data_IF_419913476884
#
_entry.id   IF_419913476884
#
_cell.length_a   1.000
_cell.length_b   1.000
_cell.length_c   1.000
_cell.angle_alpha   90.00
_cell.angle_beta   90.00
_cell.angle_gamma   90.00
#
_symmetry.space_group_name_H-M   'P 1'
#
loop_
_entity.id
_entity.type
_entity.pdbx_description
1 polymer ?
#
# COMPACT_ATOMS: atom_id res chain seq x y z
N UNK A 1 -4.58 0.50 4.10
CA UNK A 1 -4.86 0.56 5.34
C UNK A 1 -3.82 -0.69 5.77
N UNK A 2 -3.29 -0.32 6.79
CA UNK A 2 -2.34 -1.53 7.46
C UNK A 2 -3.27 -2.44 8.40
N UNK A 3 -3.16 -3.58 8.39
CA UNK A 3 -3.57 -4.27 9.36
C UNK A 3 -2.58 -4.78 10.23
N UNK A 4 -3.03 -4.23 11.68
CA UNK A 4 -2.37 -5.01 13.04
C UNK A 4 -2.42 -6.35 13.44
N UNK A 5 -1.19 -6.93 13.26
CA UNK A 5 -1.13 -8.34 13.02
C UNK A 5 -1.23 -9.14 14.67
N UNK A 6 -1.16 -7.92 15.80
CA UNK A 6 -0.86 -8.30 16.88
C UNK A 6 0.21 -9.32 17.49
N UNK A 7 1.18 -9.08 16.65
CA UNK A 7 2.34 -9.82 16.60
C UNK A 7 3.10 -10.14 17.97
N UNK A 8 3.15 -11.47 18.73
CA UNK A 8 3.81 -11.60 20.22
C UNK A 8 5.51 -11.31 20.19
N UNK A 9 5.85 -10.60 19.54
CA UNK A 9 7.48 -10.41 18.88
C UNK A 9 7.39 -9.05 18.47
N UNK A 10 8.50 -8.35 19.36
CA UNK A 10 8.29 -7.32 18.85
C UNK A 10 9.48 -7.23 17.02
N UNK A 11 8.92 -6.51 16.23
CA UNK A 11 9.05 -6.95 14.96
C UNK A 11 9.48 -5.50 13.92
N UNK A 12 9.34 -5.37 12.80
CA UNK A 12 9.40 -4.18 11.75
C UNK A 12 9.17 -4.53 10.53
N UNK A 13 7.98 -3.68 10.05
CA UNK A 13 7.20 -3.95 8.83
C UNK A 13 8.50 -3.00 7.85
N UNK A 14 9.36 -3.20 6.81
CA UNK A 14 9.79 -2.34 6.35
C UNK A 14 9.45 -2.69 4.61
N UNK A 15 9.66 -1.70 3.27
CA UNK A 15 8.71 -1.90 2.17
C UNK A 15 8.83 -0.49 1.16
N UNK A 16 9.13 -1.11 -0.07
CA UNK A 16 9.14 -0.01 -1.15
C UNK A 16 7.35 0.42 -1.89
N UNK A 17 7.33 1.37 -2.16
CA UNK A 17 6.06 1.46 -2.32
C UNK A 17 6.56 2.53 -3.80
N UNK A 18 5.94 2.15 -5.12
CA UNK A 18 6.01 3.01 -6.42
C UNK A 18 4.09 3.46 -6.69
N UNK A 19 4.58 4.79 -7.07
CA UNK A 19 2.97 5.49 -7.41
C UNK A 19 3.11 6.43 -8.54
N UNK A 20 1.74 6.51 -9.35
CA UNK A 20 1.72 7.56 -10.29
C UNK A 20 0.47 8.07 -10.05
N UNK A 21 0.93 9.66 -9.75
CA UNK A 21 -0.54 10.10 -9.79
C UNK A 21 -0.76 11.28 -11.15
N UNK A 22 -2.02 11.16 -11.63
CA UNK A 22 -2.17 11.65 -12.76
C UNK A 22 -3.57 12.72 -12.41
N UNK A 23 -3.71 13.94 -12.80
CA UNK A 23 -4.46 14.61 -12.54
C UNK A 23 -4.72 15.78 -13.56
N UNK A 24 -6.11 15.47 -14.24
CA UNK A 24 -7.00 16.29 -15.05
C UNK A 24 -8.14 17.24 -14.46
N UNK A 25 -8.45 18.60 -14.91
CA UNK A 25 -8.70 19.55 -13.94
C UNK A 25 -10.56 18.92 -13.22
N UNK A 26 -10.76 18.05 -13.55
CA UNK A 26 -12.22 17.08 -12.60
C UNK A 26 -11.67 15.90 -12.64
N UNK A 27 -10.51 15.38 -12.62
CA UNK A 27 -10.33 14.09 -12.94
C UNK A 27 -9.12 13.53 -11.52
N UNK A 28 -8.40 13.06 -10.87
CA UNK A 28 -7.27 13.14 -10.10
C UNK A 28 -7.19 11.00 -9.90
N UNK A 29 -6.41 10.43 -10.74
CA UNK A 29 -6.40 9.41 -10.82
C UNK A 29 -4.90 8.95 -9.98
N UNK A 30 -4.84 8.43 -8.76
CA UNK A 30 -3.70 7.53 -8.06
C UNK A 30 -3.74 6.39 -8.67
N UNK A 31 -2.63 5.93 -9.07
CA UNK A 31 -2.04 4.21 -8.77
C UNK A 31 -0.75 4.16 -7.94
N UNK A 32 -1.00 3.04 -6.77
CA UNK A 32 -0.34 3.02 -6.07
C UNK A 32 0.37 1.46 -5.89
N UNK A 33 1.75 0.75 -5.76
CA UNK A 33 1.64 -0.35 -5.69
C UNK A 33 2.90 -0.73 -4.54
N UNK A 34 2.93 -1.68 -3.65
CA UNK A 34 3.46 -1.64 -2.72
C UNK A 34 4.33 -2.85 -2.86
N UNK A 35 5.31 -3.28 -2.13
CA UNK A 35 5.64 -4.44 -1.98
C UNK A 35 6.67 -4.52 -0.74
N UNK A 36 6.57 -5.62 0.40
CA UNK A 36 6.75 -5.62 1.45
C UNK A 36 8.84 -6.25 1.38
N UNK A 37 9.55 -5.60 2.13
CA UNK A 37 10.81 -5.98 1.51
C UNK A 37 11.21 -6.79 2.97
N UNK A 38 11.06 -6.37 3.95
CA UNK A 38 10.76 -7.03 5.51
C UNK A 38 9.59 -7.09 5.88
N UNK A 39 9.66 -8.37 6.54
CA UNK A 39 8.18 -8.31 6.97
C UNK A 39 8.09 -10.13 7.88
N UNK A 40 7.33 -10.13 9.16
CA UNK A 40 7.97 -10.96 10.01
C UNK A 40 7.38 -12.33 9.59
N UNK A 41 8.61 -13.36 10.15
CA UNK A 41 7.93 -14.70 9.57
C UNK A 41 6.51 -15.03 9.96
N UNK A 42 6.38 -14.84 11.07
CA UNK A 42 4.93 -15.04 11.88
C UNK A 42 3.43 -13.80 10.57
N UNK A 43 4.30 -13.21 10.08
CA UNK A 43 2.84 -12.17 9.19
C UNK A 43 2.78 -12.80 8.00
N UNK A 44 1.24 -13.38 7.86
CA UNK A 44 0.82 -13.90 6.27
C UNK A 44 1.32 -12.90 5.25
N UNK A 45 1.73 -14.54 4.11
CA UNK A 45 2.17 -13.91 2.65
C UNK A 45 1.06 -12.90 1.83
N UNK A 46 0.44 -11.77 2.09
CA UNK A 46 -0.29 -10.47 1.45
C UNK A 46 0.25 -10.95 -0.29
N UNK A 47 -0.59 -10.69 -0.84
CA UNK A 47 -0.45 -10.45 -2.33
C UNK A 47 0.22 -8.87 -2.56
N UNK A 48 1.21 -8.80 -3.38
CA UNK A 48 1.34 -7.45 -3.87
C UNK A 48 0.29 -6.27 -3.98
N UNK A 49 0.20 -5.32 -2.85
CA UNK A 49 -0.87 -4.44 -2.73
C UNK A 49 -0.76 -3.68 -3.71
N UNK A 50 -1.84 -3.87 -4.85
CA UNK A 50 -2.16 -2.58 -5.67
C UNK A 50 -3.26 -1.62 -5.08
N UNK A 51 -3.46 -0.71 -5.10
CA UNK A 51 -4.37 0.66 -4.69
C UNK A 51 -4.66 1.53 -5.68
N UNK A 52 -5.47 1.33 -6.57
CA UNK A 52 -6.25 2.46 -7.28
C UNK A 52 -7.29 2.97 -6.28
N UNK A 53 -7.05 4.34 -6.94
CA UNK A 53 -8.04 5.69 -6.27
C UNK A 53 -8.42 6.52 -7.77
N UNK A 54 -9.51 6.72 -8.21
CA UNK A 54 -10.15 7.68 -8.76
C UNK A 54 -11.28 8.82 -7.91
N UNK A 55 -10.78 10.14 -8.50
CA UNK A 55 -11.71 10.98 -7.59
C UNK A 55 -12.14 12.20 -8.90
N UNK A 56 -13.05 12.30 -8.69
CA UNK A 56 -14.12 13.57 -9.63
C UNK A 56 -14.08 14.79 -8.89
N UNK A 57 -13.78 15.96 -9.24
CA UNK A 57 -14.10 17.29 -8.78
C UNK A 57 -14.66 18.03 -9.63
N UNK A 58 -16.60 18.45 -8.87
CA UNK A 58 -17.25 19.21 -10.04
C UNK A 58 -17.31 21.18 -8.79
#
# INVERSE_FOLDING_TARGET
>A
YGRDYLLPNKDFLAGVTFGFRYNLNHLSLNLTASKALHKSSNMPSETIPIYLRASVFF
#
